data_IF_725709151616
#
_entry.id   IF_725709151616
#
_cell.length_a   1.000
_cell.length_b   1.000
_cell.length_c   1.000
_cell.angle_alpha   90.00
_cell.angle_beta   90.00
_cell.angle_gamma   90.00
#
_symmetry.space_group_name_H-M   'P 1'
#
loop_
_entity.id
_entity.type
_entity.pdbx_description
1 polymer ?
#
# COMPACT_ATOMS: atom_id res chain seq x y z
N UNK A 1 4.91 -18.84 18.85
CA UNK A 1 5.95 -18.14 17.63
C UNK A 1 4.75 -17.95 16.48
N UNK A 2 3.30 -18.85 16.37
CA UNK A 2 2.57 -18.41 15.34
C UNK A 2 1.85 -16.96 15.29
N UNK A 3 1.61 -16.87 17.46
CA UNK A 3 1.08 -15.20 17.40
C UNK A 3 1.90 -14.26 17.24
N UNK A 4 3.40 -14.24 17.50
CA UNK A 4 4.53 -13.50 16.81
C UNK A 4 4.27 -12.80 15.15
N UNK A 5 3.83 -14.41 14.29
CA UNK A 5 3.67 -14.00 12.64
C UNK A 5 2.41 -13.54 12.56
N UNK A 6 1.31 -14.00 13.51
CA UNK A 6 0.01 -13.09 13.27
C UNK A 6 -0.04 -11.78 13.16
N UNK A 7 0.61 -11.10 14.24
CA UNK A 7 0.90 -9.91 15.36
C UNK A 7 1.43 -9.13 14.06
N UNK A 8 2.64 -9.72 13.35
CA UNK A 8 3.42 -9.15 12.08
C UNK A 8 2.50 -9.27 11.00
N UNK A 9 1.38 -9.92 10.39
CA UNK A 9 0.96 -9.79 9.51
C UNK A 9 -0.16 -8.98 9.98
N UNK A 10 -1.03 -8.85 10.75
CA UNK A 10 -1.95 -7.89 11.28
C UNK A 10 -1.45 -6.73 11.16
N UNK A 11 -0.38 -6.18 11.67
CA UNK A 11 0.28 -5.23 11.49
C UNK A 11 0.54 -4.49 10.41
N UNK A 12 1.32 -5.16 9.27
CA UNK A 12 1.08 -5.04 7.22
C UNK A 12 -0.05 -4.77 6.74
N UNK A 13 -1.04 -5.63 7.37
CA UNK A 13 -2.64 -5.18 7.18
C UNK A 13 -2.93 -4.10 7.02
N UNK A 14 -2.97 -3.68 8.23
CA UNK A 14 -3.36 -2.53 9.14
C UNK A 14 -2.91 -0.95 8.42
N UNK A 15 -1.58 -1.62 8.74
CA UNK A 15 -0.69 -0.22 7.17
C UNK A 15 -1.24 -0.09 6.01
N UNK A 16 -1.42 -0.87 5.22
CA UNK A 16 -2.04 -1.25 3.81
C UNK A 16 -3.36 -0.44 3.80
N UNK A 17 -4.07 -0.48 4.94
CA UNK A 17 -4.89 0.22 4.58
C UNK A 17 -4.93 1.64 4.64
N UNK A 18 -3.83 2.34 5.78
CA UNK A 18 -3.61 3.48 5.94
C UNK A 18 -2.96 4.59 4.64
N UNK A 19 -1.91 3.59 4.00
CA UNK A 19 -1.07 4.13 3.31
C UNK A 19 -1.82 4.70 1.53
N UNK A 20 -3.26 3.72 1.14
CA UNK A 20 -3.86 4.79 -0.11
C UNK A 20 -4.23 5.81 0.26
N UNK A 21 -4.74 5.96 1.60
CA UNK A 21 -5.28 7.20 2.27
C UNK A 21 -4.57 8.29 2.39
N UNK A 22 -3.48 8.05 3.15
CA UNK A 22 -2.25 8.89 3.43
C UNK A 22 -1.76 9.69 2.16
N UNK A 23 -1.84 8.63 1.36
CA UNK A 23 -1.04 9.21 -0.20
C UNK A 23 -2.16 10.09 -0.43
N UNK A 24 -3.35 9.81 -0.54
CA UNK A 24 -4.47 10.75 -1.50
C UNK A 24 -4.69 11.91 -0.11
N UNK A 25 -4.46 12.07 0.33
CA UNK A 25 -4.37 13.41 1.49
C UNK A 25 -3.02 14.19 1.11
N UNK A 26 -1.80 13.55 0.60
CA UNK A 26 -0.66 14.01 0.27
C UNK A 26 -1.00 14.77 -1.19
N UNK A 27 -1.39 14.36 -1.92
CA UNK A 27 -1.50 14.54 -3.28
C UNK A 27 -2.58 15.73 -3.48
N UNK A 28 -4.01 15.93 -2.91
CA UNK A 28 -4.83 16.80 -1.96
C UNK A 28 -4.43 17.47 -1.41
N UNK A 29 -3.52 17.69 -0.50
CA UNK A 29 -2.69 18.93 0.18
C UNK A 29 -1.69 20.18 -0.89
N UNK A 30 -1.29 18.99 -1.73
CA UNK A 30 -0.29 19.38 -2.71
C UNK A 30 -1.22 20.23 -3.83
N UNK A 31 -1.96 19.61 -3.91
CA UNK A 31 -2.86 20.29 -5.57
C UNK A 31 -3.13 22.00 -4.72
N UNK A 32 -3.68 21.60 -3.40
CA UNK A 32 -4.43 23.02 -2.70
C UNK A 32 -3.29 23.88 -2.89
N UNK A 33 -2.52 23.45 -2.27
CA UNK A 33 -1.02 24.76 -2.21
C UNK A 33 -0.49 25.21 -3.69
N UNK A 34 -0.58 24.20 -4.64
CA UNK A 34 -0.24 24.37 -5.92
C UNK A 34 -1.27 25.59 -6.53
N UNK A 35 -2.81 24.57 -6.12
CA UNK A 35 -3.74 26.03 -6.91
C UNK A 35 -3.56 27.82 -6.04
N UNK A 36 -3.44 27.90 -4.19
CA UNK A 36 -2.77 28.75 -4.13
C UNK A 36 -1.89 29.50 -4.66
N UNK A 37 -0.74 29.33 -4.66
CA UNK A 37 0.28 30.04 -5.75
C UNK A 37 0.03 30.47 -7.15
N UNK A 38 -1.19 29.70 -7.55
CA UNK A 38 -1.25 30.03 -9.16
C UNK A 38 -2.33 31.15 -8.76
N UNK A 39 -2.90 31.65 -7.97
CA UNK A 39 -3.72 32.50 -7.22
C UNK A 39 -3.07 33.82 -6.88
N UNK A 40 -2.18 33.24 -6.09
CA UNK A 40 -0.79 34.23 -5.34
C UNK A 40 -0.24 35.33 -6.32
N UNK A 41 0.45 33.82 -7.45
CA UNK A 41 1.71 34.84 -8.49
C UNK A 41 0.91 34.10 -9.47
N UNK A 42 0.05 34.94 -10.53
CA UNK A 42 -0.40 34.54 -11.67
C UNK A 42 0.54 34.19 -12.88
N UNK A 43 1.76 34.62 -12.58
CA UNK A 43 2.85 34.23 -13.44
C UNK A 43 3.61 33.01 -13.14
N UNK A 44 3.19 32.88 -11.88
CA UNK A 44 3.70 30.86 -11.81
C UNK A 44 3.43 29.86 -12.77
N UNK A 45 4.60 29.23 -13.24
CA UNK A 45 3.87 28.11 -14.00
C UNK A 45 2.89 26.54 -12.67
N UNK A 46 2.24 27.65 -12.00
CA UNK A 46 1.05 26.92 -10.84
C UNK A 46 -0.11 25.98 -11.31
N UNK A 47 -0.54 27.07 -12.36
CA UNK A 47 -1.85 26.14 -13.45
C UNK A 47 -1.35 24.76 -14.02
N UNK A 48 -0.22 25.12 -14.62
CA UNK A 48 0.65 23.90 -15.45
C UNK A 48 1.34 22.59 -14.26
N UNK A 49 1.44 23.39 -12.86
CA UNK A 49 2.04 22.33 -11.89
C UNK A 49 0.52 21.26 -11.57
N UNK A 50 -0.62 21.56 -11.70
CA UNK A 50 -1.87 21.49 -10.96
C UNK A 50 -2.08 20.65 -12.14
N UNK A 51 -2.19 20.26 -13.02
CA UNK A 51 -2.43 20.17 -14.33
C UNK A 51 -1.70 18.62 -14.37
N UNK A 52 -0.23 18.99 -14.24
CA UNK A 52 0.71 17.54 -13.86
C UNK A 52 0.29 16.68 -12.72
N UNK A 53 -0.38 17.24 -11.16
CA UNK A 53 -0.69 16.69 -10.33
C UNK A 53 -1.84 15.76 -10.70
N UNK A 54 -3.00 16.44 -11.18
CA UNK A 54 -4.07 15.87 -11.40
C UNK A 54 -3.40 14.63 -12.06
N UNK A 55 -2.62 14.72 -13.64
CA UNK A 55 -2.54 13.80 -14.03
C UNK A 55 -1.74 12.69 -13.59
N UNK A 56 -0.57 12.39 -12.81
CA UNK A 56 -0.31 11.92 -11.72
C UNK A 56 -1.30 11.40 -10.64
N UNK A 57 -2.17 12.21 -10.13
CA UNK A 57 -3.08 11.69 -9.45
C UNK A 57 -3.84 10.12 -10.16
N UNK A 58 -4.16 10.54 -11.53
CA UNK A 58 -4.97 9.65 -11.82
C UNK A 58 -4.43 8.38 -12.27
N UNK A 59 -2.79 8.76 -12.69
CA UNK A 59 -2.18 7.36 -12.47
C UNK A 59 -2.13 6.71 -11.45
N UNK A 60 -1.46 7.27 -10.44
CA UNK A 60 -1.50 6.58 -9.05
C UNK A 60 -3.25 5.40 -8.91
N UNK A 61 -4.33 6.06 -9.64
CA UNK A 61 -5.27 5.42 -8.96
C UNK A 61 -5.21 4.01 -9.99
N UNK A 62 -4.65 3.92 -11.35
CA UNK A 62 -4.84 3.23 -12.33
C UNK A 62 -3.52 2.02 -11.64
N UNK A 63 -2.86 2.54 -11.23
CA UNK A 63 -1.33 1.68 -10.66
C UNK A 63 -2.26 1.30 -9.68
N UNK A 64 -2.78 1.58 -8.43
CA UNK A 64 -3.59 1.21 -7.32
C UNK A 64 -4.56 -0.56 -8.07
N UNK A 65 -5.26 -0.15 -8.74
CA UNK A 65 -5.94 -1.04 -9.90
C UNK A 65 -5.05 -2.17 -10.86
N UNK A 66 -3.70 -1.93 -10.73
CA UNK A 66 -2.85 -2.65 -11.17
C UNK A 66 -3.12 -3.11 -12.52
N UNK A 67 -2.91 -1.76 -13.17
CA UNK A 67 -3.67 -1.71 -14.49
C UNK A 67 -2.00 -0.65 -15.54
N UNK A 68 -1.57 -0.08 -14.92
CA UNK A 68 -0.25 0.14 -14.75
C UNK A 68 0.82 -0.13 -13.83
N UNK A 69 2.12 -0.21 -14.79
CA UNK A 69 3.37 -0.42 -13.75
C UNK A 69 3.67 0.46 -12.94
N UNK A 70 4.83 0.15 -11.88
CA UNK A 70 5.29 1.05 -10.88
C UNK A 70 6.46 1.40 -11.81
N UNK A 71 6.93 1.14 -13.01
CA UNK A 71 7.74 1.74 -13.78
C UNK A 71 7.25 2.75 -14.76
N UNK A 72 6.05 2.59 -14.85
CA UNK A 72 5.37 4.08 -15.46
C UNK A 72 5.03 4.47 -15.15
N UNK A 73 4.37 4.51 -13.61
CA UNK A 73 3.92 5.58 -12.21
C UNK A 73 5.26 6.60 -12.65
N UNK A 74 6.31 5.83 -11.86
CA UNK A 74 7.57 6.34 -11.56
C UNK A 74 8.10 7.49 -13.09
N UNK A 75 7.93 6.88 -14.21
CA UNK A 75 7.97 8.08 -15.38
C UNK A 75 7.07 8.97 -15.43
N UNK A 76 5.93 8.98 -15.02
CA UNK A 76 4.71 10.16 -14.60
C UNK A 76 5.35 10.75 -13.61
N UNK A 77 5.86 10.53 -11.88
CA UNK A 77 6.42 11.34 -11.43
C UNK A 77 6.88 12.57 -11.66
N UNK A 78 8.48 11.95 -12.43
CA UNK A 78 9.07 12.80 -12.79
C UNK A 78 8.42 14.52 -13.48
N UNK A 79 7.75 14.50 -14.37
CA UNK A 79 7.12 15.42 -15.02
C UNK A 79 6.56 15.82 -14.14
N UNK A 80 5.65 15.80 -13.19
CA UNK A 80 4.57 15.83 -11.87
C UNK A 80 5.71 17.03 -11.20
N UNK A 81 7.25 15.97 -10.48
CA UNK A 81 7.87 16.70 -9.97
C UNK A 81 8.62 17.84 -10.38
N UNK A 82 9.11 18.18 -11.74
CA UNK A 82 9.84 19.21 -12.44
C UNK A 82 9.10 20.05 -12.38
N UNK A 83 7.33 20.07 -12.75
CA UNK A 83 6.30 21.31 -12.78
C UNK A 83 6.47 22.03 -11.15
N UNK A 84 6.41 20.55 -10.25
CA UNK A 84 6.79 21.44 -8.62
C UNK A 84 7.54 22.26 -8.71
N UNK A 85 8.45 21.58 -8.99
CA UNK A 85 9.84 22.17 -8.31
C UNK A 85 10.16 23.75 -9.68
N UNK A 86 9.46 23.77 -10.41
CA UNK A 86 9.72 24.95 -11.21
C UNK A 86 8.48 25.86 -11.07
N UNK A 87 7.39 25.57 -10.39
CA UNK A 87 6.09 26.48 -9.77
C UNK A 87 7.10 27.14 -8.58
N UNK A 88 7.52 26.26 -7.80
CA UNK A 88 8.18 26.36 -6.49
C UNK A 88 9.65 27.20 -6.33
N UNK A 89 10.25 27.38 -7.35
CA UNK A 89 11.45 27.98 -7.78
C UNK A 89 11.25 29.89 -7.74
N UNK A 90 10.38 29.92 -8.50
CA UNK A 90 9.16 31.17 -8.64
C UNK A 90 9.24 32.24 -7.01
N UNK A 91 9.01 30.88 -6.37
CA UNK A 91 8.86 32.10 -4.63
C UNK A 91 9.97 32.13 -4.39
N UNK A 92 10.52 33.15 -4.90
CA UNK A 92 11.55 33.92 -4.35
C UNK A 92 11.86 34.22 -2.90
N UNK A 93 10.49 34.84 -2.43
CA UNK A 93 10.24 35.23 -1.12
C UNK A 93 9.63 34.73 0.28
N UNK A 94 9.74 33.17 -0.37
CA UNK A 94 9.08 32.39 0.92
C UNK A 94 9.73 31.08 1.04
N UNK A 95 11.06 30.48 1.30
CA UNK A 95 11.75 29.78 1.37
C UNK A 95 11.24 28.06 2.37
N UNK A 96 10.34 28.47 3.22
CA UNK A 96 9.76 27.79 4.13
C UNK A 96 8.95 26.94 3.29
N UNK A 97 7.88 27.70 2.35
CA UNK A 97 6.49 27.37 1.41
C UNK A 97 7.06 26.28 0.28
N UNK A 98 8.50 26.71 -0.22
CA UNK A 98 9.04 26.21 -1.12
C UNK A 98 9.54 24.86 -0.39
N UNK A 99 10.37 24.54 0.89
CA UNK A 99 11.04 23.34 1.30
C UNK A 99 9.93 22.43 1.84
N UNK A 100 8.49 22.66 2.46
CA UNK A 100 7.49 22.08 2.16
C UNK A 100 6.91 21.53 0.88
N UNK A 101 6.62 22.24 -0.36
CA UNK A 101 6.09 21.66 -1.18
C UNK A 101 7.12 20.30 -1.95
N UNK A 102 8.62 20.81 -1.65
CA UNK A 102 9.39 19.59 -1.71
C UNK A 102 9.59 18.39 -1.13
N UNK A 103 9.31 18.77 0.75
CA UNK A 103 8.67 17.79 1.32
C UNK A 103 7.62 16.58 0.90
N UNK A 104 6.38 17.60 0.81
CA UNK A 104 5.22 16.96 0.46
C UNK A 104 5.25 15.88 -0.78
N UNK A 105 6.05 16.21 -2.05
CA UNK A 105 6.50 15.42 -2.94
C UNK A 105 7.71 14.12 -2.93
N UNK A 106 8.58 14.34 -2.14
CA UNK A 106 9.37 13.32 -1.34
C UNK A 106 8.32 12.59 -0.48
N UNK A 107 7.84 12.75 0.23
CA UNK A 107 6.47 12.32 0.87
C UNK A 107 5.88 10.96 -0.03
N UNK A 108 5.11 11.76 -0.96
CA UNK A 108 4.28 10.65 -1.75
C UNK A 108 5.21 9.84 -2.15
N UNK A 109 6.66 10.00 -2.81
CA UNK A 109 7.28 9.12 -3.83
C UNK A 109 7.96 8.00 -2.34
N UNK A 110 7.55 8.26 -0.72
CA UNK A 110 7.78 7.03 0.04
C UNK A 110 6.45 6.39 0.14
N UNK A 111 5.39 6.61 0.06
CA UNK A 111 4.51 6.20 0.32
C UNK A 111 4.22 5.41 -0.84
N UNK A 112 4.64 5.57 -2.31
CA UNK A 112 4.78 4.84 -3.23
C UNK A 112 5.67 3.54 -3.05
N UNK A 113 6.61 4.46 -3.11
CA UNK A 113 7.94 3.05 -2.64
C UNK A 113 7.50 1.83 -1.44
N UNK A 114 5.99 2.72 -0.19
CA UNK A 114 5.81 1.94 0.73
C UNK A 114 5.12 0.36 0.40
N UNK A 115 4.06 1.42 -0.34
CA UNK A 115 2.50 0.41 -0.91
C UNK A 115 3.50 -0.46 -1.67
N UNK A 116 4.45 -0.49 -2.54
CA UNK A 116 5.32 -1.56 -3.58
C UNK A 116 6.08 -2.33 -2.80
N UNK A 117 7.03 -2.13 -2.00
CA UNK A 117 7.62 -2.93 -1.06
C UNK A 117 6.14 -3.70 -0.50
N UNK A 118 5.09 -3.36 -0.40
CA UNK A 118 4.34 -4.37 0.74
C UNK A 118 3.50 -4.81 -0.71
N UNK A 119 3.45 -4.81 -1.45
CA UNK A 119 2.89 -5.25 -2.64
C UNK A 119 3.63 -6.53 -3.26
N UNK A 120 5.10 -6.26 -3.16
CA UNK A 120 6.20 -7.40 -3.85
C UNK A 120 6.49 -8.24 -2.35
N UNK A 121 6.30 -8.09 -1.07
CA UNK A 121 6.92 -8.67 -0.13
C UNK A 121 5.71 -9.92 -0.07
N UNK A 122 6.12 -11.33 -0.55
CA UNK A 122 5.70 -12.54 -0.35
C UNK A 122 5.38 -12.90 1.01
N UNK A 123 5.39 -11.81 2.38
CA UNK A 123 5.18 -12.93 3.14
C UNK A 123 3.43 -13.28 3.43
N UNK A 124 2.39 -13.03 2.95
CA UNK A 124 1.72 -13.59 3.20
C UNK A 124 1.73 -15.22 2.88
N UNK A 125 2.29 -15.17 1.63
CA UNK A 125 2.36 -16.43 0.90
C UNK A 125 3.20 -17.27 1.41
N UNK A 126 3.94 -16.96 2.28
CA UNK A 126 4.94 -17.66 3.77
C UNK A 126 3.96 -18.12 4.73
N UNK A 127 3.44 -17.27 5.35
CA UNK A 127 2.53 -17.39 6.67
C UNK A 127 1.55 -18.85 6.43
N UNK A 128 0.36 -19.00 4.69
CA UNK A 128 -0.08 -19.17 4.59
C UNK A 128 0.24 -20.93 4.40
N UNK A 129 1.54 -21.02 4.32
CA UNK A 129 2.22 -22.01 3.60
C UNK A 129 2.58 -22.60 4.93
N UNK A 130 2.96 -21.95 5.94
CA UNK A 130 3.18 -21.99 7.17
C UNK A 130 2.03 -22.68 8.31
N UNK A 131 1.02 -21.77 8.12
CA UNK A 131 -0.06 -22.66 8.73
C UNK A 131 -0.59 -23.79 7.65
N UNK A 132 -0.46 -24.06 6.94
CA UNK A 132 -1.05 -25.29 6.30
C UNK A 132 -0.24 -26.44 6.62
N UNK A 133 1.27 -25.85 7.18
CA UNK A 133 2.02 -27.30 7.51
C UNK A 133 1.84 -27.28 8.87
N UNK A 134 1.64 -26.31 9.43
CA UNK A 134 1.39 -26.06 11.27
C UNK A 134 0.17 -27.76 11.32
N UNK A 135 -1.08 -26.95 10.22
CA UNK A 135 -1.94 -27.94 10.17
C UNK A 135 -1.97 -29.52 10.00
N UNK A 136 -1.20 -29.53 8.65
CA UNK A 136 -0.54 -31.02 8.39
C UNK A 136 -0.09 -31.82 9.21
N UNK A 137 0.61 -31.20 10.57
CA UNK A 137 1.44 -32.09 11.14
C UNK A 137 0.47 -31.94 12.30
N UNK A 138 -0.31 -31.60 12.83
CA UNK A 138 -1.11 -31.23 13.77
C UNK A 138 -2.49 -32.55 12.94
N UNK A 139 -2.94 -32.66 11.90
CA UNK A 139 -3.79 -33.74 11.32
C UNK A 139 -3.09 -34.80 11.28
N UNK A 140 -1.50 -35.15 11.18
CA UNK A 140 -0.41 -36.39 11.33
C UNK A 140 -0.51 -36.76 12.13
N UNK A 141 -0.09 -36.03 13.22
CA UNK A 141 -0.10 -36.17 14.94
C UNK A 141 -1.15 -37.03 15.26
N UNK A 142 -2.36 -36.87 14.62
CA UNK A 142 -3.67 -36.99 15.50
C UNK A 142 -4.17 -38.47 14.91
N UNK A 143 -3.63 -38.95 13.53
CA UNK A 143 -3.66 -39.78 12.76
C UNK A 143 -2.73 -40.73 13.11
N UNK A 144 -1.91 -40.43 13.70
CA UNK A 144 -0.65 -41.52 14.11
C UNK A 144 -1.19 -41.72 15.77
N UNK A 145 -1.63 -40.93 16.65
CA UNK A 145 -1.75 -40.89 18.01
C UNK A 145 -3.13 -42.32 18.07
N UNK A 146 -2.73 -43.94 18.53
CA UNK A 146 -3.51 -45.13 18.06
C UNK A 146 -5.24 -44.35 19.84
N UNK A 147 -6.02 -43.69 18.68
CA UNK A 147 -7.32 -42.98 19.04
C UNK A 147 -8.38 -44.07 18.70
N UNK A 148 -8.93 -44.84 19.92
CA UNK A 148 -9.81 -45.39 20.11
C UNK A 148 -11.28 -44.96 19.31
N UNK A 149 -11.13 -43.78 19.20
CA UNK A 149 -12.36 -43.23 18.42
C UNK A 149 -11.79 -42.44 17.67
N UNK A 150 -12.01 -43.02 16.14
CA UNK A 150 -11.66 -42.55 14.66
C UNK A 150 -12.36 -41.65 14.39
N UNK A 151 -14.21 -41.53 15.07
CA UNK A 151 -14.86 -40.69 14.52
C UNK A 151 -14.82 -38.68 14.54
N UNK A 152 -13.86 -39.39 16.21
CA UNK A 152 -13.75 -37.59 17.06
C UNK A 152 -12.65 -36.95 16.22
N UNK A 153 -11.04 -37.89 15.72
CA UNK A 153 -10.04 -37.41 14.66
C UNK A 153 -10.72 -36.98 13.36
N UNK A 154 -11.44 -37.73 12.89
CA UNK A 154 -13.08 -37.29 11.36
C UNK A 154 -13.10 -36.07 11.52
N UNK A 155 -13.67 -35.60 12.99
CA UNK A 155 -14.18 -34.49 12.89
C UNK A 155 -13.43 -33.19 13.31
N UNK A 156 -12.46 -33.71 13.87
CA UNK A 156 -11.45 -32.71 14.44
C UNK A 156 -11.47 -32.22 12.82
N UNK A 157 -10.34 -32.92 11.64
CA UNK A 157 -9.99 -32.85 10.68
C UNK A 157 -11.18 -32.03 9.55
N UNK A 158 -12.39 -32.11 9.47
CA UNK A 158 -13.28 -31.66 8.42
C UNK A 158 -13.03 -30.26 9.36
N UNK A 159 -13.55 -30.16 10.78
CA UNK A 159 -14.03 -28.86 11.15
C UNK A 159 -12.30 -27.60 10.95
N UNK A 160 -11.16 -28.22 11.14
CA UNK A 160 -10.42 -27.33 10.64
C UNK A 160 -10.07 -27.05 8.58
N UNK A 161 -10.41 -28.39 8.27
CA UNK A 161 -10.64 -27.96 6.59
C UNK A 161 -11.92 -26.91 6.06
N UNK A 162 -12.82 -26.98 7.08
CA UNK A 162 -14.12 -25.87 6.86
C UNK A 162 -13.39 -24.53 6.74
N UNK A 163 -12.51 -24.45 8.10
CA UNK A 163 -12.24 -23.04 8.65
C UNK A 163 -10.99 -23.14 7.75
N UNK A 164 -10.23 -23.70 6.93
CA UNK A 164 -9.45 -23.14 6.41
C UNK A 164 -9.80 -22.76 4.80
N UNK A 165 -11.33 -23.62 4.17
CA UNK A 165 -11.57 -22.99 3.11
C UNK A 165 -12.11 -21.79 3.18
N UNK A 166 -13.14 -21.46 4.28
CA UNK A 166 -13.85 -19.90 4.92
C UNK A 166 -12.82 -18.98 4.98
N UNK A 167 -11.76 -19.30 5.52
CA UNK A 167 -10.35 -18.20 5.27
C UNK A 167 -10.25 -17.75 4.07
N UNK A 168 -10.27 -18.61 3.70
CA UNK A 168 -10.13 -18.42 1.53
C UNK A 168 -10.91 -17.61 1.29
N UNK A 169 -12.23 -17.55 1.62
CA UNK A 169 -13.49 -16.98 0.82
C UNK A 169 -13.60 -15.58 1.12
N UNK A 170 -13.03 -14.99 2.30
CA UNK A 170 -12.65 -13.82 2.90
C UNK A 170 -11.88 -13.01 2.38
N UNK A 171 -11.13 -13.15 1.16
CA UNK A 171 -10.31 -13.25 0.42
C UNK A 171 -10.93 -11.88 -0.95
N UNK A 172 -11.82 -12.08 -0.48
CA UNK A 172 -12.60 -10.99 -2.09
C UNK A 172 -12.75 -9.78 -1.55
#
# INVERSE_FOLDING_TARGET
LLGFLLNGVLADYKESEKLPAELATGLEVLSLEIKAISIQYPDSDGYFAATEITFFAETIVEWLLNRVSTSDLLKQYYPCHRAVVKAAMLLKSDPPLKARLLGEMAAILKLVNRIETIRETSFVKLVYWLAYAAIGLLCGGLILMENTRLHEAIFFIVVIFELGTRCQQLRW
#
